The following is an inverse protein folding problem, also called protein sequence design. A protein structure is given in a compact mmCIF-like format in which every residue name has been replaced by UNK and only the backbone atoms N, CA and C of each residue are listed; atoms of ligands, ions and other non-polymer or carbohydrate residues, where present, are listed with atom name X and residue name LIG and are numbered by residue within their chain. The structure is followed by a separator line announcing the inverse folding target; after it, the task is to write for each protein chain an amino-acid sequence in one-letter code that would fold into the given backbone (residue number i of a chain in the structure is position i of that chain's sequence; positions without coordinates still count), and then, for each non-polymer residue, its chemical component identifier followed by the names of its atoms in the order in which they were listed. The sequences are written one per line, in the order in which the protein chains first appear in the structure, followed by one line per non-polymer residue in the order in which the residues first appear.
data_IF_674329899469
#
_entry.id   IF_674329899469
#
_cell.length_a   1.000
_cell.length_b   1.000
_cell.length_c   1.000
_cell.angle_alpha   90.00
_cell.angle_beta   90.00
_cell.angle_gamma   90.00
#
_symmetry.space_group_name_H-M   'P 1'
#
loop_
_entity.id
_entity.type
_entity.pdbx_description
1 polymer ?
#
# COMPACT_ATOMS: atom_id res chain seq x y z
N UNK A 1 -0.24 -24.36 -8.28
CA UNK A 1 -0.03 -23.58 -6.81
C UNK A 1 -0.31 -22.15 -6.81
N UNK A 2 -1.49 -21.31 -6.54
CA UNK A 2 -1.80 -20.34 -6.97
C UNK A 2 -0.79 -19.56 -6.02
N UNK A 3 -0.50 -18.06 -6.30
CA UNK A 3 0.23 -17.30 -5.80
C UNK A 3 0.30 -16.75 -4.44
N UNK A 4 -0.92 -16.23 -5.04
CA UNK A 4 -1.70 -15.96 -3.92
C UNK A 4 -2.06 -16.99 -2.06
N UNK A 5 -2.15 -17.91 -2.39
CA UNK A 5 -2.26 -19.00 -1.30
C UNK A 5 -0.66 -19.44 -0.39
N UNK A 6 0.30 -19.25 -1.76
CA UNK A 6 1.72 -19.68 -1.24
C UNK A 6 1.78 -18.24 0.40
N UNK A 7 1.89 -16.92 -0.71
CA UNK A 7 2.31 -15.97 -0.05
C UNK A 7 1.23 -15.92 1.32
N UNK A 8 -0.33 -16.03 1.30
CA UNK A 8 -0.28 -16.14 2.34
C UNK A 8 -0.06 -17.20 3.30
N UNK A 9 -0.11 -18.70 3.00
CA UNK A 9 0.62 -19.61 3.93
C UNK A 9 2.09 -19.16 4.62
N UNK A 10 2.67 -18.16 3.50
CA UNK A 10 4.49 -17.84 4.24
C UNK A 10 4.38 -16.74 4.89
N UNK A 11 3.40 -15.45 4.91
CA UNK A 11 3.38 -14.60 5.51
C UNK A 11 1.69 -14.01 6.31
N UNK A 12 1.37 -14.64 6.14
CA UNK A 12 -0.29 -14.26 6.48
C UNK A 12 -0.11 -13.79 8.20
N UNK A 13 1.31 -13.92 9.10
CA UNK A 13 1.40 -13.46 10.30
C UNK A 13 2.02 -12.07 10.40
N UNK A 14 2.62 -11.77 9.25
CA UNK A 14 2.71 -10.22 8.78
C UNK A 14 1.37 -8.98 8.49
N UNK A 15 0.16 -9.51 8.27
CA UNK A 15 -1.26 -9.41 8.07
C UNK A 15 -1.71 -9.00 9.52
N UNK A 16 -1.26 -7.78 9.87
CA UNK A 16 -2.34 -7.33 10.74
C UNK A 16 -1.72 -5.33 10.59
N UNK A 17 -2.44 -4.84 11.85
CA UNK A 17 -2.35 -3.26 12.08
C UNK A 17 -2.09 -3.22 13.58
N UNK A 18 -1.73 -2.18 13.66
CA UNK A 18 -0.75 -1.92 14.83
C UNK A 18 -1.70 -0.31 15.23
N UNK A 19 -2.25 -0.51 16.43
CA UNK A 19 -2.66 0.77 17.46
C UNK A 19 -1.59 1.57 17.83
N UNK A 20 -1.90 3.00 18.60
CA UNK A 20 -1.32 3.71 18.79
C UNK A 20 -0.38 3.43 20.15
N UNK A 21 -0.91 2.23 21.09
CA UNK A 21 -1.09 1.80 22.39
C UNK A 21 -0.04 0.40 22.10
N UNK A 22 -0.02 -0.22 20.64
CA UNK A 22 0.57 -1.88 20.16
C UNK A 22 0.21 -2.49 20.25
N UNK A 23 -1.06 -2.36 20.47
CA UNK A 23 -1.93 -3.73 19.78
C UNK A 23 -1.57 -4.41 19.14
N UNK A 24 -1.88 -5.97 18.39
CA UNK A 24 -2.08 -5.94 17.23
C UNK A 24 -3.40 -6.55 16.80
N UNK A 25 -3.86 -5.92 15.49
CA UNK A 25 -5.43 -6.15 15.23
C UNK A 25 -5.44 -7.05 13.74
N UNK A 26 -5.48 -8.54 13.70
CA UNK A 26 -5.32 -9.46 12.50
C UNK A 26 -6.48 -9.26 11.74
N UNK A 27 -6.01 -9.16 10.08
CA UNK A 27 -6.71 -9.00 9.52
C UNK A 27 -7.33 -10.28 8.81
N UNK A 28 -8.48 -10.56 8.59
CA UNK A 28 -8.75 -11.67 7.94
C UNK A 28 -8.15 -11.26 6.71
N UNK A 29 -8.16 -12.81 5.60
CA UNK A 29 -7.73 -12.55 4.82
C UNK A 29 -8.51 -13.46 3.29
N UNK A 30 -8.40 -13.41 2.49
CA UNK A 30 -8.93 -14.26 1.33
C UNK A 30 -8.47 -14.14 -0.16
N UNK A 31 -7.59 -15.14 -0.90
CA UNK A 31 -6.99 -15.53 -1.98
C UNK A 31 -7.95 -15.09 -2.94
N UNK A 32 -8.00 -14.06 -3.74
CA UNK A 32 -8.49 -14.18 -5.07
C UNK A 32 -7.55 -13.95 -6.33
N UNK A 33 -8.07 -14.76 -7.33
CA UNK A 33 -7.06 -15.34 -8.22
C UNK A 33 -6.24 -14.52 -9.12
N UNK A 34 -6.36 -12.76 -8.37
CA UNK A 34 -5.45 -11.78 -9.12
C UNK A 34 -4.74 -10.85 -7.90
N UNK A 35 -4.93 -11.36 -6.82
CA UNK A 35 -4.25 -10.86 -5.60
C UNK A 35 -4.77 -11.54 -4.29
N UNK A 36 -4.81 -10.60 -2.53
CA UNK A 36 -5.41 -11.49 -1.87
C UNK A 36 -6.04 -10.26 -1.01
N UNK A 37 -7.48 -10.51 -0.71
CA UNK A 37 -8.37 -9.13 -0.02
C UNK A 37 -8.00 -9.35 1.24
N UNK A 38 -7.42 -7.97 1.96
CA UNK A 38 -7.57 -7.94 3.42
C UNK A 38 -8.51 -7.10 3.95
N UNK A 39 -9.31 -8.07 5.24
CA UNK A 39 -9.64 -7.28 6.08
C UNK A 39 -10.33 -7.12 7.41
N UNK A 40 -9.81 -5.73 7.40
CA UNK A 40 -10.21 -5.62 9.20
C UNK A 40 -11.61 -5.09 9.63
N UNK A 41 -12.07 -5.49 10.81
CA UNK A 41 -13.35 -5.41 10.78
C UNK A 41 -13.78 -4.25 11.85
N UNK A 42 -14.14 -2.92 11.65
CA UNK A 42 -14.21 -1.95 12.37
C UNK A 42 -14.70 -1.86 13.56
N UNK A 43 -15.33 -3.21 14.43
CA UNK A 43 -15.44 -3.09 15.74
C UNK A 43 -13.88 -3.20 16.14
N UNK A 44 -13.16 -4.09 15.71
CA UNK A 44 -11.58 -4.18 16.14
C UNK A 44 -10.91 -2.68 16.56
N UNK A 45 -11.31 -1.25 15.92
CA UNK A 45 -10.93 -0.31 15.95
C UNK A 45 -11.03 1.11 16.15
N UNK A 46 -13.03 0.45 16.63
CA UNK A 46 -13.64 1.88 16.84
C UNK A 46 -13.32 3.09 17.74
N UNK A 47 -11.92 1.92 18.53
CA UNK A 47 -11.48 3.02 19.99
C UNK A 47 -10.12 3.50 19.50
N UNK A 48 -9.80 2.84 18.51
CA UNK A 48 -8.21 3.32 18.11
C UNK A 48 -8.02 5.16 17.37
N UNK A 49 -7.03 5.63 18.52
CA UNK A 49 -6.70 6.79 17.75
C UNK A 49 -6.27 6.48 16.35
N UNK A 50 -4.64 5.92 16.16
CA UNK A 50 -4.49 5.56 15.03
C UNK A 50 -4.28 3.81 14.73
N UNK A 51 -4.04 3.92 13.59
CA UNK A 51 -3.60 2.65 12.99
C UNK A 51 -2.90 2.38 11.98
N UNK A 52 -1.48 1.88 12.21
CA UNK A 52 -0.79 1.46 11.00
C UNK A 52 -1.23 0.04 10.30
N UNK A 53 -1.19 -0.05 9.06
CA UNK A 53 -1.39 -1.26 8.38
C UNK A 53 -0.44 -1.26 7.65
N UNK A 54 -0.32 -2.69 8.13
CA UNK A 54 0.56 -4.05 7.41
C UNK A 54 1.85 -3.72 8.03
N UNK A 55 2.25 -3.00 9.04
CA UNK A 55 3.47 -2.29 9.58
C UNK A 55 5.08 -3.41 9.23
N UNK A 56 4.42 -4.88 9.69
CA UNK A 56 5.63 -5.58 9.40
C UNK A 56 5.90 -6.23 7.65
N UNK A 57 4.54 -6.10 7.22
CA UNK A 57 4.84 -6.40 6.07
C UNK A 57 5.88 -5.24 5.29
N UNK A 58 6.07 -4.18 5.43
CA UNK A 58 6.30 -3.32 5.02
C UNK A 58 7.71 -2.63 5.87
N UNK A 59 8.11 -3.82 6.43
CA UNK A 59 9.51 -3.81 7.25
C UNK A 59 11.07 -4.47 6.80
N UNK A 60 12.30 -3.73 6.64
CA UNK A 60 13.76 -4.19 6.21
C UNK A 60 14.46 -3.96 6.89
N UNK A 61 15.49 -4.54 6.85
CA UNK A 61 16.67 -3.61 7.64
C UNK A 61 17.88 -3.26 6.35
N UNK A 62 19.11 -2.25 7.04
CA UNK A 62 19.33 -1.90 6.09
C UNK A 62 20.78 -2.80 5.91
N UNK A 63 20.85 -2.97 4.18
CA UNK A 63 21.50 -3.89 3.66
C UNK A 63 20.88 -4.95 2.91
N UNK A 64 19.92 -5.04 2.90
CA UNK A 64 19.03 -6.14 2.97
C UNK A 64 18.39 -5.98 1.10
N UNK A 65 18.10 -6.52 0.37
CA UNK A 65 17.94 -6.41 -1.36
C UNK A 65 16.64 -5.86 -1.02
N UNK A 66 16.29 -4.46 -2.05
CA UNK A 66 15.03 -3.70 -2.26
C UNK A 66 14.66 -2.69 -1.92
N UNK A 67 13.47 -2.46 -2.34
CA UNK A 67 13.20 -0.57 -1.81
C UNK A 67 11.96 -0.80 -1.25
N UNK A 68 11.11 0.09 -1.14
CA UNK A 68 9.90 0.97 -1.08
C UNK A 68 9.66 1.62 -2.39
N UNK A 69 8.79 1.97 -2.97
CA UNK A 69 8.23 2.85 -3.62
C UNK A 69 6.66 3.55 -3.38
N UNK A 70 6.93 4.38 -3.34
CA UNK A 70 5.26 5.79 -3.21
C UNK A 70 5.37 6.37 -4.22
N UNK A 71 4.07 6.32 -4.20
CA UNK A 71 3.37 7.16 -5.44
C UNK A 71 4.13 9.18 -5.56
N UNK A 72 4.02 9.64 -5.78
CA UNK A 72 3.67 10.93 -6.22
C UNK A 72 2.82 11.72 -5.14
N UNK A 73 3.13 12.73 -5.04
CA UNK A 73 2.55 13.53 -3.80
C UNK A 73 1.88 14.70 -4.99
N UNK A 74 0.54 15.38 -4.27
CA UNK A 74 -0.41 16.06 -5.11
C UNK A 74 0.19 17.30 -5.20
N UNK A 75 1.10 17.45 -4.18
CA UNK A 75 2.29 18.94 -4.20
C UNK A 75 3.70 19.06 -5.04
N UNK A 76 3.30 17.79 -6.14
CA UNK A 76 4.25 17.43 -7.05
C UNK A 76 5.84 17.47 -6.74
N UNK A 77 5.97 16.83 -5.31
CA UNK A 77 6.89 15.82 -4.82
C UNK A 77 6.68 14.87 -5.62
N UNK A 78 7.70 14.49 -6.33
CA UNK A 78 7.89 12.98 -7.67
C UNK A 78 7.47 11.40 -6.41
N UNK A 79 7.16 10.42 -7.59
CA UNK A 79 7.88 9.20 -6.85
C UNK A 79 8.69 8.98 -5.96
N UNK A 80 8.64 8.34 -5.13
CA UNK A 80 10.05 8.39 -4.06
C UNK A 80 10.68 6.94 -3.79
N UNK A 81 11.31 6.29 -4.67
CA UNK A 81 12.07 5.26 -4.20
C UNK A 81 12.81 5.15 -3.16
N UNK A 82 12.74 4.42 -1.90
CA UNK A 82 13.34 4.00 -0.86
C UNK A 82 14.25 3.09 -1.07
N UNK A 83 15.21 2.51 -0.97
CA UNK A 83 16.61 2.05 -1.03
C UNK A 83 17.10 1.65 0.50
N UNK A 84 17.01 0.39 0.64
CA UNK A 84 17.64 0.12 2.36
C UNK A 84 18.99 0.44 3.06
N UNK A 85 19.83 1.47 2.12
CA UNK A 85 21.08 1.81 2.40
C UNK A 85 21.02 2.11 4.02
N UNK A 86 22.46 2.77 4.46
CA UNK A 86 22.26 3.90 5.46
C UNK A 86 22.12 5.09 5.76
N UNK A 87 21.22 5.23 6.45
CA UNK A 87 20.72 6.41 6.77
C UNK A 87 20.99 7.22 8.05
N UNK A 88 20.53 8.50 8.71
CA UNK A 88 20.32 9.06 9.99
C UNK A 88 18.68 8.62 10.22
N UNK A 89 17.92 8.80 11.18
CA UNK A 89 17.00 8.34 12.10
C UNK A 89 16.30 9.42 11.29
N UNK A 90 14.85 9.30 10.50
CA UNK A 90 14.52 9.73 9.77
C UNK A 90 12.80 9.30 9.57
N UNK A 91 11.88 10.18 9.52
CA UNK A 91 10.57 9.93 8.81
C UNK A 91 9.91 11.10 7.71
N UNK A 92 9.00 10.47 7.37
CA UNK A 92 8.84 10.97 5.99
C UNK A 92 6.97 10.75 5.55
N UNK A 93 6.59 11.54 5.67
CA UNK A 93 4.92 10.93 5.48
C UNK A 93 4.21 11.88 3.85
N UNK A 94 3.64 10.63 3.53
CA UNK A 94 3.42 11.27 2.06
C UNK A 94 1.83 11.68 2.27
N UNK A 95 1.38 12.74 2.91
CA UNK A 95 0.00 12.83 3.04
C UNK A 95 -0.63 13.00 2.26
N UNK A 96 -0.44 13.20 0.78
CA UNK A 96 -1.42 13.56 0.06
C UNK A 96 -1.06 12.41 -1.42
N UNK A 97 -1.05 11.04 -1.40
CA UNK A 97 -0.29 10.28 -2.41
C UNK A 97 -1.62 10.39 -3.53
N UNK A 98 -1.62 10.59 -5.18
CA UNK A 98 -2.11 10.53 -6.11
C UNK A 98 -2.73 9.32 -6.72
N UNK A 99 -1.87 8.10 -6.25
CA UNK A 99 -2.72 7.02 -6.34
C UNK A 99 -2.62 6.31 -4.81
N UNK A 100 -3.80 5.30 -4.72
CA UNK A 100 -3.86 4.63 -3.73
C UNK A 100 -3.18 3.37 -3.53
N UNK A 101 -1.81 3.40 -3.86
CA UNK A 101 -1.13 2.17 -3.71
C UNK A 101 0.70 2.33 -3.12
N UNK A 102 1.13 1.30 -2.79
CA UNK A 102 2.76 1.71 -2.16
C UNK A 102 3.47 0.18 -3.00
N UNK A 103 4.54 0.29 -3.44
CA UNK A 103 5.27 -0.66 -3.29
C UNK A 103 6.20 -1.21 -2.77
N UNK A 104 6.38 -2.76 -2.43
CA UNK A 104 7.37 -3.08 -1.68
C UNK A 104 8.21 -4.43 -2.45
N UNK A 105 9.19 -4.38 -2.44
CA UNK A 105 10.50 -5.06 -2.82
C UNK A 105 11.76 -5.53 -2.11
N UNK A 106 11.27 -6.50 -1.81
CA UNK A 106 12.14 -7.61 -0.94
C UNK A 106 13.34 -8.55 -1.83
N UNK A 107 14.13 -9.20 -1.07
CA UNK A 107 14.62 -10.57 -1.53
C UNK A 107 13.59 -12.22 -1.81
N UNK A 108 12.79 -11.94 -0.46
CA UNK A 108 12.28 -13.12 -0.18
C UNK A 108 10.49 -12.53 -0.94
N UNK A 109 10.50 -11.39 -1.21
CA UNK A 109 8.83 -11.19 -1.94
C UNK A 109 9.09 -9.60 -2.60
N UNK A 110 7.47 -9.86 -3.76
CA UNK A 110 7.63 -8.20 -4.01
C UNK A 110 5.71 -8.13 -4.23
N UNK A 111 5.56 -7.14 -3.60
CA UNK A 111 4.19 -7.00 -3.95
C UNK A 111 3.58 -5.18 -4.12
N UNK A 112 2.51 -5.44 -4.65
CA UNK A 112 2.06 -3.85 -5.10
C UNK A 112 0.82 -3.99 -3.63
N UNK A 113 0.96 -3.36 -2.72
CA UNK A 113 -0.39 -2.37 -1.74
C UNK A 113 -1.43 -1.71 -1.93
N UNK A 114 -2.17 -2.10 -2.26
CA UNK A 114 -3.63 -1.18 -2.94
C UNK A 114 -4.56 -1.08 -1.52
N UNK A 115 -4.88 0.12 -1.80
CA UNK A 115 -5.75 0.90 -0.51
C UNK A 115 -6.85 1.28 -0.66
N UNK A 116 -8.08 1.11 0.12
CA UNK A 116 -9.22 1.47 -0.71
C UNK A 116 -9.64 3.26 0.21
N UNK A 117 -9.92 4.24 -0.45
CA UNK A 117 -10.35 4.87 0.02
C UNK A 117 -11.46 5.28 0.76
N UNK A 118 -11.41 5.03 1.74
CA UNK A 118 -12.63 4.87 2.76
C UNK A 118 -12.45 5.50 3.91
N UNK A 119 -11.31 5.94 4.06
CA UNK A 119 -10.36 6.64 5.43
C UNK A 119 -9.73 7.49 5.26
N UNK A 120 -9.05 9.02 5.37
CA UNK A 120 -7.98 9.60 5.44
C UNK A 120 -6.74 8.48 6.22
N UNK A 121 -5.72 8.94 4.94
CA UNK A 121 -4.37 8.14 5.93
C UNK A 121 -3.03 8.47 5.03
N UNK A 122 -2.10 8.64 5.47
CA UNK A 122 -0.82 8.96 4.75
C UNK A 122 0.00 7.56 4.73
N UNK A 123 0.99 7.99 3.77
CA UNK A 123 1.58 6.51 3.58
C UNK A 123 3.55 7.34 4.61
N UNK A 124 3.59 6.29 5.80
CA UNK A 124 4.35 6.43 6.72
C UNK A 124 5.16 5.94 6.10
N UNK A 125 6.94 6.33 5.78
CA UNK A 125 8.36 5.54 5.66
C UNK A 125 8.83 6.54 7.07
N UNK A 126 9.76 5.23 7.58
CA UNK A 126 10.20 5.38 8.96
C UNK A 126 12.35 4.36 7.90
N UNK A 127 13.18 5.36 8.53
CA UNK A 127 14.43 4.73 8.76
C UNK A 127 14.63 4.94 10.13
N UNK A 128 14.58 4.06 11.31
CA UNK A 128 14.98 4.32 12.50
C UNK A 128 15.78 3.31 12.83
N UNK A 129 17.34 3.22 13.56
CA UNK A 129 18.10 2.59 14.08
C UNK A 129 18.20 1.24 13.60
N UNK A 130 18.70 1.75 12.14
CA UNK A 130 18.97 0.73 10.41
C UNK A 130 17.88 -0.23 10.20
N UNK A 131 16.74 0.13 10.61
CA UNK A 131 15.63 -0.51 10.37
C UNK A 131 14.40 0.60 9.28
N UNK A 132 14.00 0.06 8.05
CA UNK A 132 13.30 0.55 7.14
C UNK A 132 11.86 0.15 7.65
N UNK A 133 10.94 1.18 7.49
CA UNK A 133 8.94 0.80 7.51
C UNK A 133 8.39 1.82 6.58
N UNK A 134 7.96 0.84 5.66
CA UNK A 134 6.68 1.63 4.89
C UNK A 134 5.14 0.92 5.50
N UNK A 135 4.47 2.26 5.81
CA UNK A 135 2.58 1.28 6.08
C UNK A 135 1.96 2.65 5.63
N UNK A 136 0.56 2.23 5.44
CA UNK A 136 -0.60 2.75 5.51
C UNK A 136 -0.88 3.67 7.56
N UNK A 137 -0.28 4.93 7.42
CA UNK A 137 -1.32 4.80 9.03
C UNK A 137 -2.61 5.79 8.53
N UNK A 138 -3.76 5.67 9.23
CA UNK A 138 -5.00 5.65 9.58
C UNK A 138 -4.76 7.39 10.77
N UNK A 139 -5.78 8.14 10.80
CA UNK A 139 -5.90 8.82 11.84
C UNK A 139 -7.20 9.29 12.32
N UNK A 140 -8.14 8.79 13.19
CA UNK A 140 -9.00 9.45 13.97
C UNK A 140 -8.92 9.80 14.73
N UNK A 141 -8.44 10.75 14.96
CA UNK A 141 -8.08 12.17 16.18
C UNK A 141 -9.07 13.10 15.75
N UNK A 142 -9.18 13.54 14.50
CA UNK A 142 -10.00 14.66 13.93
C UNK A 142 -11.47 14.45 14.13
N UNK A 143 -12.06 13.62 14.66
CA UNK A 143 -13.61 13.40 14.97
C UNK A 143 -14.38 12.55 13.82
N UNK A 144 -13.51 12.07 12.77
CA UNK A 144 -13.95 11.42 11.94
C UNK A 144 -14.58 10.45 12.71
N UNK A 145 -16.20 9.46 12.70
CA UNK A 145 -16.37 8.53 13.19
C UNK A 145 -15.93 7.26 12.20
N UNK A 146 -15.48 6.31 13.03
CA UNK A 146 -15.46 5.02 12.49
C UNK A 146 -16.52 4.32 11.71
N UNK A 147 -16.51 4.46 10.54
CA UNK A 147 -17.79 3.90 9.57
C UNK A 147 -18.16 2.65 9.17
N UNK A 148 -16.75 2.55 8.00
CA UNK A 148 -16.08 1.12 7.55
C UNK A 148 -15.36 0.31 7.73
N UNK A 149 -15.71 -0.91 7.79
CA UNK A 149 -14.34 -1.74 7.51
C UNK A 149 -12.69 -1.38 6.86
N UNK A 150 -11.96 -1.65 7.19
CA UNK A 150 -10.75 -1.39 6.39
C UNK A 150 -10.20 -2.32 5.80
N UNK A 151 -10.25 -1.94 4.17
CA UNK A 151 -9.92 -3.13 3.03
C UNK A 151 -8.47 -2.69 2.42
N UNK A 152 -8.39 -3.67 2.33
CA UNK A 152 -6.54 -3.73 1.59
C UNK A 152 -6.69 -4.95 0.57
N UNK A 153 -5.89 -4.72 -1.09
CA UNK A 153 -5.43 -5.50 -1.74
C UNK A 153 -4.56 -5.63 -1.83
N UNK A 154 -3.91 -6.67 -1.65
CA UNK A 154 -2.36 -7.00 -1.41
C UNK A 154 -1.93 -7.84 -2.70
N UNK A 155 -1.29 -7.44 -3.79
CA UNK A 155 -0.71 -7.96 -4.89
C UNK A 155 0.52 -8.85 -5.07
N UNK A 156 0.39 -10.19 -4.82
CA UNK A 156 2.04 -10.47 -4.66
C UNK A 156 2.69 -10.69 -6.08
N UNK A 157 3.76 -9.86 -6.51
CA UNK A 157 4.52 -10.29 -7.25
C UNK A 157 5.68 -11.43 -7.61
N UNK A 158 6.38 -11.69 -8.85
CA UNK A 158 7.48 -12.76 -8.41
C UNK A 158 8.01 -11.72 -8.03
N UNK A 159 8.75 -12.49 -6.92
CA UNK A 159 10.10 -11.92 -5.97
C UNK A 159 11.12 -11.28 -6.88
N UNK A 160 11.80 -12.32 -7.92
CA UNK A 160 12.87 -12.34 -8.84
C UNK A 160 12.65 -11.07 -10.14
N UNK A 161 11.21 -10.90 -10.62
CA UNK A 161 11.12 -9.79 -12.01
C UNK A 161 10.58 -8.76 -11.56
N UNK A 162 9.72 -8.60 -9.93
CA UNK A 162 8.81 -8.06 -9.63
C UNK A 162 9.57 -6.17 -9.07
N UNK A 163 9.88 -5.59 -10.18
CA UNK A 163 10.09 -4.72 -10.10
C UNK A 163 8.92 -3.15 -9.90
N UNK A 164 9.14 -1.91 -9.66
CA UNK A 164 8.60 -0.77 -9.62
C UNK A 164 7.81 -0.87 -11.33
N UNK A 165 8.44 -1.22 -12.12
CA UNK A 165 7.66 -1.07 -13.44
C UNK A 165 6.64 -1.90 -13.46
N UNK A 166 6.46 -3.51 -12.70
CA UNK A 166 5.75 -4.30 -12.75
C UNK A 166 4.42 -4.14 -11.77
N UNK A 167 5.04 -3.20 -10.84
CA UNK A 167 3.87 -2.81 -9.77
C UNK A 167 3.10 -1.85 -10.60
N UNK A 168 3.95 -0.75 -11.13
CA UNK A 168 2.92 0.04 -12.51
C UNK A 168 2.06 -0.39 -13.25
N UNK A 169 2.60 -1.80 -14.06
CA UNK A 169 1.75 -2.24 -14.86
C UNK A 169 0.88 -2.81 -14.45
N UNK A 170 0.98 -3.21 -13.00
CA UNK A 170 -0.46 -4.43 -12.62
C UNK A 170 -1.40 -3.58 -12.14
N UNK A 171 -1.04 -2.44 -11.82
CA UNK A 171 -2.18 -1.43 -11.14
C UNK A 171 -2.86 -0.37 -12.43
N UNK A 172 -1.92 -0.54 -13.12
CA UNK A 172 -2.50 0.03 -14.44
C UNK A 172 -3.69 -1.03 -15.39
N UNK A 173 -3.49 -1.87 -15.45
CA UNK A 173 -4.35 -3.46 -16.12
C UNK A 173 -5.76 -3.70 -15.15
N UNK A 174 -5.30 -3.59 -13.40
CA UNK A 174 -6.24 -3.44 -12.72
C UNK A 174 -7.75 -2.53 -12.89
N UNK A 175 -6.68 -1.12 -13.03
CA UNK A 175 -7.73 0.26 -13.20
C UNK A 175 -8.28 0.27 -14.47
N UNK A 176 -7.56 -0.29 -15.07
CA UNK A 176 -8.06 -0.38 -17.11
C UNK A 176 -9.31 -1.67 -17.02
N UNK A 177 -9.11 -3.03 -16.09
CA UNK A 177 -10.18 -3.27 -15.89
C UNK A 177 -11.22 -3.47 -15.16
N UNK A 178 -11.55 -2.41 -14.45
CA UNK A 178 -12.40 -1.46 -13.45
C UNK A 178 -12.87 -0.37 -14.39
N UNK A 179 -12.67 -0.20 -15.45
CA UNK A 179 -13.11 0.58 -16.07
C UNK A 179 -12.53 2.19 -15.62
N UNK A 180 -11.67 2.34 -14.76
CA UNK A 180 -11.34 3.71 -14.19
C UNK A 180 -10.73 4.52 -15.39
N UNK A 181 -9.83 4.14 -16.11
CA UNK A 181 -9.19 4.20 -17.07
C UNK A 181 -9.59 4.09 -18.49
N UNK A 182 -9.84 5.72 -18.95
CA UNK A 182 -10.71 5.43 -20.90
C UNK A 182 -9.14 6.07 -21.14
N UNK A 183 -8.45 5.45 -21.83
CA UNK A 183 -7.44 5.55 -22.80
C UNK A 183 -7.73 6.68 -23.96
N UNK A 184 -6.75 7.71 -23.86
CA UNK A 184 -6.68 9.17 -24.95
C UNK A 184 -7.24 8.41 -26.10
N UNK A 185 -6.84 7.56 -26.73
CA UNK A 185 -7.28 7.11 -28.30
C UNK A 185 -9.07 7.05 -28.03
N UNK A 186 -9.28 6.50 -27.00
CA UNK A 186 -10.68 6.59 -26.82
C UNK A 186 -11.56 7.82 -26.66
N UNK A 187 -11.20 8.65 -25.93
CA UNK A 187 -11.06 10.05 -25.89
C UNK A 187 -11.26 10.42 -27.45
N UNK A 188 -10.04 10.89 -28.07
CA UNK A 188 -9.92 11.16 -29.22
C UNK A 188 -11.04 10.90 -30.57
N UNK A 189 -11.77 9.61 -30.55
CA UNK A 189 -12.87 8.92 -30.93
C UNK A 189 -14.12 10.28 -30.83
N UNK A 190 -14.41 10.45 -29.76
CA UNK A 190 -15.15 11.96 -29.47
C UNK A 190 -15.04 13.23 -29.77
N UNK A 191 -15.58 14.29 -30.63
CA UNK A 191 -15.39 15.31 -31.52
C UNK A 191 -14.91 16.12 -29.88
N UNK A 192 -13.79 17.01 -29.99
CA UNK A 192 -13.83 17.84 -28.43
C UNK A 192 -14.69 18.39 -28.50
N UNK A 193 -15.18 18.44 -27.38
CA UNK A 193 -16.34 19.86 -26.53
C UNK A 193 -15.21 20.60 -26.76
N UNK A 194 -15.30 21.91 -27.31
CA UNK A 194 -15.33 22.88 -26.62
C UNK A 194 -15.64 23.58 -25.79
N UNK A 195 -14.79 23.23 -24.28
CA UNK A 195 -14.86 23.87 -22.84
C UNK A 195 -14.74 25.24 -23.39
N UNK A 196 -15.82 26.15 -23.44
CA UNK A 196 -15.75 27.05 -23.67
C UNK A 196 -15.85 27.89 -22.08
#
# INVERSE_FOLDING_TARGET
MDREKLFCERYADLFYAETEDGRHLPFSYLPLGNGIRLELKKEFFVTAKTLRVLPALGRAKVGEEGYFITPREITCSGDIQTFFIPREDAEYRNRSPIMSCYGIRRAEYSCLVRLERNYHYQLELKAENGVYTICALYDFTGHEPVWDDIRIELIPLDPETGDYNQMARTERCLRLERGEIVPLRQKCEKPAVEYA
#
